data_IF_317761956444
#
_entry.id   IF_317761956444
#
_cell.length_a   1.000
_cell.length_b   1.000
_cell.length_c   1.000
_cell.angle_alpha   90.00
_cell.angle_beta   90.00
_cell.angle_gamma   90.00
#
_symmetry.space_group_name_H-M   'P 1'
#
loop_
_entity.id
_entity.type
_entity.pdbx_description
1 polymer ?
#
# COMPACT_ATOMS: atom_id res chain seq x y z
N UNK A 1 13.44 -28.02 -61.08
CA UNK A 1 12.29 -27.38 -62.07
C UNK A 1 11.62 -26.04 -61.12
N UNK A 2 12.41 -25.24 -61.31
CA UNK A 2 11.92 -24.15 -61.74
C UNK A 2 11.23 -23.05 -60.86
N UNK A 3 11.79 -22.19 -60.32
CA UNK A 3 12.39 -21.33 -60.87
C UNK A 3 11.28 -20.28 -61.52
N UNK A 4 11.50 -18.74 -60.71
CA UNK A 4 11.41 -17.56 -60.92
C UNK A 4 10.66 -16.93 -59.66
N UNK A 5 10.77 -15.11 -59.44
CA UNK A 5 11.94 -14.35 -59.75
C UNK A 5 11.13 -13.36 -59.08
N UNK A 6 12.29 -12.80 -58.62
CA UNK A 6 12.42 -11.18 -58.89
C UNK A 6 11.61 -10.38 -59.71
N UNK A 7 11.20 -9.09 -59.25
CA UNK A 7 11.40 -7.66 -59.61
C UNK A 7 11.18 -6.41 -58.29
N UNK A 8 12.10 -5.66 -58.37
CA UNK A 8 12.41 -4.96 -58.06
C UNK A 8 11.93 -3.19 -58.52
N UNK A 9 11.91 -2.07 -57.56
CA UNK A 9 11.76 -0.89 -58.67
C UNK A 9 10.44 -0.18 -58.10
N UNK A 10 10.90 1.41 -57.29
CA UNK A 10 11.60 1.83 -57.44
C UNK A 10 11.21 3.24 -56.94
N UNK A 11 12.37 4.23 -56.67
CA UNK A 11 12.50 5.74 -56.27
C UNK A 11 11.44 6.58 -57.04
N UNK A 12 11.18 7.25 -56.58
CA UNK A 12 10.94 8.69 -57.14
C UNK A 12 10.99 9.67 -56.07
N UNK A 13 11.40 10.74 -55.24
CA UNK A 13 11.93 12.38 -55.92
C UNK A 13 11.34 12.81 -56.27
N UNK A 14 10.89 14.10 -55.81
CA UNK A 14 10.84 15.80 -56.17
C UNK A 14 9.95 16.41 -55.41
N UNK A 15 10.65 17.35 -54.15
CA UNK A 15 10.41 18.32 -55.12
C UNK A 15 9.70 19.89 -54.54
N UNK A 16 10.74 20.78 -53.41
CA UNK A 16 10.35 21.71 -53.79
C UNK A 16 8.96 22.55 -54.00
N UNK A 17 8.23 23.07 -52.68
CA UNK A 17 8.40 24.96 -52.91
C UNK A 17 8.21 25.26 -51.82
N UNK A 18 9.12 26.60 -50.60
CA UNK A 18 9.29 27.63 -50.01
C UNK A 18 8.24 28.45 -50.17
N UNK A 19 7.71 28.70 -49.17
CA UNK A 19 7.15 30.65 -48.73
C UNK A 19 7.99 30.34 -47.09
N UNK A 20 8.26 31.37 -47.26
CA UNK A 20 8.84 32.19 -46.35
C UNK A 20 8.16 33.44 -45.61
N UNK A 21 7.97 33.39 -44.30
CA UNK A 21 7.07 34.67 -43.90
C UNK A 21 7.59 35.03 -42.28
N UNK A 22 8.17 36.10 -42.67
CA UNK A 22 9.08 36.79 -41.44
C UNK A 22 7.78 37.37 -40.64
N UNK A 23 7.96 37.20 -39.76
CA UNK A 23 7.18 37.66 -38.35
C UNK A 23 7.69 38.31 -37.10
N UNK A 24 8.45 38.50 -36.74
CA UNK A 24 8.74 39.54 -35.39
C UNK A 24 8.76 38.87 -33.95
N UNK A 25 9.96 39.00 -33.46
CA UNK A 25 10.73 38.53 -32.29
C UNK A 25 9.93 40.03 -31.90
N UNK A 26 9.07 40.07 -30.69
CA UNK A 26 9.35 41.04 -29.97
C UNK A 26 9.46 40.73 -28.35
N UNK A 27 10.72 41.52 -27.95
CA UNK A 27 10.97 40.73 -26.45
C UNK A 27 10.64 41.60 -25.92
N UNK A 28 9.26 41.59 -24.87
CA UNK A 28 9.34 42.34 -24.09
C UNK A 28 10.04 41.54 -22.21
N UNK A 29 11.01 42.70 -22.43
CA UNK A 29 11.65 42.81 -20.75
C UNK A 29 10.86 43.64 -20.38
N UNK A 30 10.50 42.22 -18.78
CA UNK A 30 9.70 42.99 -17.61
C UNK A 30 10.18 43.83 -16.86
N UNK A 31 11.95 44.00 -16.85
CA UNK A 31 12.57 44.07 -16.04
C UNK A 31 13.03 45.90 -15.97
N UNK A 32 12.58 46.96 -16.96
CA UNK A 32 12.94 48.41 -17.43
C UNK A 32 11.99 49.44 -16.84
N UNK A 33 10.87 49.07 -16.17
CA UNK A 33 10.20 50.29 -15.88
C UNK A 33 9.69 50.22 -13.98
N UNK A 34 10.79 49.97 -13.70
CA UNK A 34 10.93 50.25 -11.76
C UNK A 34 11.93 52.35 -11.72
N UNK A 35 10.84 52.93 -12.43
CA UNK A 35 10.88 54.67 -11.87
C UNK A 35 10.89 54.73 -10.24
N UNK A 36 12.13 55.51 -9.89
CA UNK A 36 12.40 56.06 -8.63
C UNK A 36 10.60 56.28 -8.19
N UNK A 37 10.27 55.64 -6.95
CA UNK A 37 9.57 55.98 -5.49
C UNK A 37 10.48 56.31 -4.80
N UNK A 38 10.70 57.47 -3.86
CA UNK A 38 11.34 57.12 -2.94
C UNK A 38 10.80 56.42 -1.57
N UNK A 39 12.03 55.68 -0.88
CA UNK A 39 11.85 54.70 0.16
C UNK A 39 10.74 55.72 1.62
N UNK A 40 10.10 54.90 1.87
CA UNK A 40 9.55 55.32 3.30
C UNK A 40 10.35 54.33 4.24
N UNK A 41 10.82 55.92 4.77
CA UNK A 41 11.70 55.46 6.34
C UNK A 41 11.62 54.49 6.91
N UNK A 42 12.20 54.31 7.62
CA UNK A 42 12.65 53.17 8.83
C UNK A 42 11.54 52.78 9.36
N UNK A 43 10.21 53.28 9.50
CA UNK A 43 9.12 52.43 10.01
C UNK A 43 8.14 51.45 9.22
N UNK A 44 8.51 51.64 7.41
CA UNK A 44 7.71 50.91 6.94
C UNK A 44 8.44 49.34 6.77
N UNK A 45 10.31 49.30 7.38
CA UNK A 45 10.96 48.01 7.37
C UNK A 45 9.98 47.38 7.98
N UNK A 46 9.86 47.96 9.00
CA UNK A 46 10.01 46.81 10.50
C UNK A 46 7.82 46.40 10.39
N UNK A 47 6.88 46.81 9.54
CA UNK A 47 6.15 46.41 9.03
C UNK A 47 6.07 45.15 7.89
N UNK A 48 6.94 45.19 7.21
CA UNK A 48 7.54 44.07 5.96
C UNK A 48 7.46 42.80 6.88
N UNK A 49 8.85 42.94 7.43
CA UNK A 49 9.09 42.39 8.79
C UNK A 49 8.25 41.20 9.30
N UNK A 50 7.35 42.22 9.82
CA UNK A 50 6.32 41.15 10.44
C UNK A 50 4.82 40.52 9.98
N UNK A 51 4.73 40.73 8.54
CA UNK A 51 4.19 40.14 7.65
C UNK A 51 4.02 38.74 7.22
N UNK A 52 5.73 38.51 7.57
CA UNK A 52 6.54 37.28 6.86
C UNK A 52 6.35 35.74 7.72
N UNK A 53 6.32 36.10 9.05
CA UNK A 53 6.16 35.02 9.44
C UNK A 53 4.95 34.71 9.69
N UNK A 54 3.88 34.44 9.36
CA UNK A 54 2.91 33.31 9.68
C UNK A 54 2.31 32.49 8.39
N UNK A 55 3.14 32.56 7.39
CA UNK A 55 2.86 31.26 6.93
C UNK A 55 3.51 30.12 7.11
N UNK A 56 3.72 29.87 8.07
CA UNK A 56 4.02 28.07 8.52
C UNK A 56 2.37 27.67 7.42
N UNK A 57 3.49 27.10 6.10
CA UNK A 57 2.65 26.54 5.01
C UNK A 57 1.85 25.20 5.98
N UNK A 58 1.17 24.91 6.24
CA UNK A 58 0.44 23.47 6.97
C UNK A 58 1.02 23.01 5.27
N UNK A 59 2.20 22.16 4.81
CA UNK A 59 2.22 21.20 3.93
C UNK A 59 1.15 19.99 4.54
N UNK A 60 1.06 19.77 3.17
CA UNK A 60 0.18 18.65 3.39
C UNK A 60 0.73 17.22 3.77
N UNK A 61 0.19 16.61 4.48
CA UNK A 61 0.99 15.30 4.96
C UNK A 61 1.20 14.48 4.08
N UNK A 62 1.73 14.50 2.56
CA UNK A 62 1.91 13.82 1.84
C UNK A 62 3.30 12.84 2.51
N UNK A 63 2.52 11.27 1.77
CA UNK A 63 3.90 10.11 1.77
C UNK A 63 5.08 10.80 1.63
N UNK A 64 5.71 10.12 2.56
CA UNK A 64 7.42 9.85 2.63
C UNK A 64 7.85 8.95 1.87
N UNK A 65 7.40 7.97 1.47
CA UNK A 65 7.77 6.39 0.49
C UNK A 65 7.27 7.01 -0.49
N UNK A 66 7.82 6.73 -1.56
CA UNK A 66 7.43 6.50 -2.99
C UNK A 66 7.67 5.44 -3.40
N UNK A 67 5.55 4.93 -3.75
CA UNK A 67 5.64 3.66 -3.96
C UNK A 67 4.69 3.74 -5.17
N UNK A 68 4.38 5.22 -6.07
CA UNK A 68 3.64 4.93 -7.40
C UNK A 68 2.52 4.86 -7.15
N UNK A 69 1.90 4.69 -8.50
CA UNK A 69 0.56 4.36 -8.50
C UNK A 69 -0.47 2.86 -8.11
N UNK A 70 -1.16 2.63 -7.80
CA UNK A 70 -1.55 1.29 -7.58
C UNK A 70 -2.27 0.94 -8.81
N UNK A 71 -1.57 -0.26 -9.08
CA UNK A 71 -2.23 -0.86 -10.49
C UNK A 71 -3.82 -0.60 -11.01
N UNK A 72 -3.91 -0.31 -12.44
CA UNK A 72 -4.93 -0.05 -12.58
C UNK A 72 -6.39 -1.49 -12.66
N UNK A 73 -5.09 -2.32 -13.13
CA UNK A 73 -6.32 -3.61 -12.90
C UNK A 73 -7.24 -3.79 -12.03
N UNK A 74 -6.57 -3.29 -10.46
CA UNK A 74 -7.83 -3.06 -9.81
C UNK A 74 -9.29 -2.80 -10.16
N UNK A 75 -9.52 -2.10 -10.50
CA UNK A 75 -10.91 -1.36 -11.22
C UNK A 75 -11.86 -2.32 -11.60
N UNK A 76 -11.21 -3.46 -12.51
CA UNK A 76 -11.75 -4.46 -12.96
C UNK A 76 -12.67 -5.65 -11.96
N UNK A 77 -12.17 -5.11 -10.39
CA UNK A 77 -13.01 -5.41 -9.59
C UNK A 77 -13.92 -5.07 -8.81
N UNK A 78 -15.06 -4.88 -8.81
CA UNK A 78 -15.71 -3.85 -7.67
C UNK A 78 -15.33 -4.06 -6.35
N UNK A 79 -14.68 -3.10 -6.03
CA UNK A 79 -14.49 -2.89 -4.39
C UNK A 79 -15.48 -3.41 -3.10
N UNK A 80 -16.82 -2.88 -3.52
CA UNK A 80 -17.72 -3.17 -2.63
C UNK A 80 -17.92 -4.35 -2.36
N UNK A 81 -17.93 -5.06 -3.50
CA UNK A 81 -18.59 -6.31 -3.95
C UNK A 81 -17.41 -7.44 -3.16
N UNK A 82 -15.86 -6.82 -3.02
CA UNK A 82 -14.88 -7.53 -2.53
C UNK A 82 -14.52 -7.41 -1.10
N UNK A 83 -15.22 -6.22 -0.80
CA UNK A 83 -15.05 -5.69 0.82
C UNK A 83 -16.58 -6.68 1.51
N UNK A 84 -17.53 -6.68 0.80
CA UNK A 84 -18.84 -7.11 0.81
C UNK A 84 -18.13 -9.15 1.48
N UNK A 85 -17.53 -9.42 0.38
CA UNK A 85 -17.57 -10.98 0.47
C UNK A 85 -16.50 -11.41 1.55
N UNK A 86 -15.14 -10.32 1.78
CA UNK A 86 -14.61 -10.16 2.78
C UNK A 86 -14.77 -10.23 3.83
N UNK A 87 -15.74 -9.49 4.27
CA UNK A 87 -16.57 -9.27 5.81
C UNK A 87 -17.44 -10.61 6.18
N UNK A 88 -17.71 -11.33 4.96
CA UNK A 88 -18.88 -12.11 5.31
C UNK A 88 -17.34 -13.82 5.44
N UNK A 89 -16.45 -13.91 4.68
CA UNK A 89 -15.50 -14.78 5.00
C UNK A 89 -14.95 -14.37 6.50
N UNK A 90 -14.38 -13.28 6.70
CA UNK A 90 -13.73 -12.90 7.90
C UNK A 90 -14.98 -13.51 8.99
N UNK A 91 -16.77 -13.17 9.33
CA UNK A 91 -17.19 -14.06 9.89
C UNK A 91 -17.38 -14.92 9.90
N UNK A 92 -16.70 -15.98 9.21
CA UNK A 92 -17.18 -17.33 8.79
C UNK A 92 -15.75 -17.89 9.57
N UNK A 93 -14.83 -17.42 9.23
CA UNK A 93 -13.41 -17.48 9.74
C UNK A 93 -13.34 -17.36 11.51
N UNK A 94 -14.12 -16.30 11.99
CA UNK A 94 -14.15 -16.40 13.61
C UNK A 94 -15.21 -17.02 14.38
N UNK A 95 -16.38 -17.25 13.45
CA UNK A 95 -17.19 -18.50 14.21
C UNK A 95 -16.03 -19.93 14.31
N UNK A 96 -15.90 -20.24 13.39
CA UNK A 96 -14.99 -21.54 13.48
C UNK A 96 -14.09 -21.62 14.64
N UNK A 97 -13.35 -20.56 14.54
CA UNK A 97 -12.12 -20.45 15.10
C UNK A 97 -12.85 -19.98 17.07
N UNK A 98 -14.19 -19.89 17.14
CA UNK A 98 -14.85 -19.87 18.32
C UNK A 98 -15.75 -20.74 18.96
N UNK A 99 -16.07 -22.03 17.66
CA UNK A 99 -16.61 -23.11 17.68
C UNK A 99 -15.47 -24.20 18.63
N UNK A 100 -14.35 -23.65 17.79
CA UNK A 100 -12.86 -24.26 18.44
C UNK A 100 -12.16 -24.09 19.89
N UNK A 101 -12.98 -22.93 20.35
CA UNK A 101 -12.17 -22.17 21.44
C UNK A 101 -11.00 -21.09 20.91
N UNK A 102 -10.67 -20.97 19.95
CA UNK A 102 -9.24 -20.81 19.95
C UNK A 102 -9.60 -18.78 19.34
N UNK A 103 -10.83 -18.67 19.73
CA UNK A 103 -10.89 -16.92 19.09
C UNK A 103 -10.46 -16.34 20.73
N UNK A 104 -9.83 -15.37 20.67
CA UNK A 104 -9.32 -14.89 22.09
C UNK A 104 -10.63 -13.92 22.41
N UNK A 105 -10.87 -14.17 23.44
CA UNK A 105 -11.93 -13.14 24.43
C UNK A 105 -11.12 -11.61 24.45
N UNK A 106 -12.32 -10.45 24.80
CA UNK A 106 -11.92 -9.44 24.88
C UNK A 106 -10.98 -8.64 25.83
N UNK A 107 -11.10 -9.42 27.00
CA UNK A 107 -9.52 -9.38 28.16
C UNK A 107 -8.50 -9.80 27.97
N UNK A 108 -8.08 -10.83 26.68
CA UNK A 108 -6.98 -10.80 26.21
C UNK A 108 -5.78 -10.23 26.09
N UNK A 109 -4.86 -10.24 26.77
CA UNK A 109 -3.98 -9.00 27.04
C UNK A 109 -3.12 -8.90 25.42
N UNK A 110 -3.18 -10.25 24.72
CA UNK A 110 -2.16 -10.08 23.27
C UNK A 110 -3.54 -9.14 22.01
N UNK A 111 -4.55 -9.27 22.33
CA UNK A 111 -5.94 -8.97 21.02
C UNK A 111 -5.80 -7.36 21.79
N UNK A 112 -6.03 -7.18 23.32
CA UNK A 112 -5.58 -5.73 23.77
C UNK A 112 -4.53 -4.89 23.08
N UNK A 113 -3.23 -5.49 23.42
CA UNK A 113 -2.23 -5.18 23.06
C UNK A 113 -2.20 -5.08 21.17
N UNK A 114 -3.25 -5.81 20.14
CA UNK A 114 -3.06 -5.29 18.90
C UNK A 114 -3.85 -4.34 18.88
N UNK A 115 -5.10 -4.36 19.76
CA UNK A 115 -6.06 -2.91 19.47
C UNK A 115 -5.08 -1.68 20.08
N UNK A 116 -4.73 -1.73 20.57
CA UNK A 116 -3.88 -0.62 20.97
C UNK A 116 -3.02 0.11 19.53
N UNK A 117 -2.05 -0.98 19.25
CA UNK A 117 -1.45 -1.01 17.99
C UNK A 117 -2.47 -0.35 17.16
N UNK A 118 -3.31 -1.06 16.63
CA UNK A 118 -4.48 -0.88 15.32
C UNK A 118 -5.42 1.25 15.20
N UNK A 119 -5.56 1.35 16.39
CA UNK A 119 -5.70 2.50 16.86
C UNK A 119 -5.07 3.33 16.36
N UNK A 120 -3.57 3.57 16.72
CA UNK A 120 -2.39 4.61 16.32
C UNK A 120 -2.21 4.12 14.68
N UNK A 121 -2.24 3.14 13.80
CA UNK A 121 -2.19 2.92 12.31
C UNK A 121 -3.26 3.64 11.88
N UNK A 122 -4.63 2.98 12.04
CA UNK A 122 -5.75 3.29 11.41
C UNK A 122 -6.50 4.78 10.69
N UNK A 123 -5.78 5.82 11.89
CA UNK A 123 -6.14 7.38 11.34
C UNK A 123 -5.11 7.86 10.57
N UNK A 124 -4.15 6.87 10.15
CA UNK A 124 -3.35 7.69 8.50
C UNK A 124 -3.86 6.34 7.62
N UNK A 125 -4.85 5.17 7.80
CA UNK A 125 -4.72 4.69 6.44
C UNK A 125 -5.70 5.06 5.18
N UNK A 126 -6.43 6.60 5.28
CA UNK A 126 -7.23 7.08 4.33
C UNK A 126 -6.23 8.37 3.74
N UNK A 127 -4.61 8.45 4.20
CA UNK A 127 -3.92 8.77 3.14
C UNK A 127 -3.59 8.00 1.89
N UNK A 128 -3.25 6.07 2.07
CA UNK A 128 -3.17 5.27 0.82
C UNK A 128 -4.88 4.60 0.29
N UNK A 129 -5.52 4.81 0.49
CA UNK A 129 -7.20 4.58 0.33
C UNK A 129 -8.16 6.03 0.91
N UNK A 130 -8.95 6.68 0.25
CA UNK A 130 -10.17 7.21 0.49
C UNK A 130 -11.25 5.91 1.51
N UNK A 131 -11.10 5.16 0.53
CA UNK A 131 -12.55 3.96 1.11
C UNK A 131 -12.54 3.22 2.71
N UNK A 132 -11.16 4.05 2.90
CA UNK A 132 -10.23 3.26 4.57
C UNK A 132 -11.33 4.41 5.76
N UNK A 133 -11.64 5.14 5.41
CA UNK A 133 -12.84 6.04 6.07
C UNK A 133 -14.07 5.46 6.15
N UNK A 134 -14.75 4.53 5.57
CA UNK A 134 -15.75 3.48 5.47
C UNK A 134 -15.78 2.97 6.31
N UNK A 135 -14.62 1.83 6.28
CA UNK A 135 -14.16 0.59 6.52
C UNK A 135 -14.37 0.53 7.53
N UNK A 136 -15.34 -0.76 8.02
CA UNK A 136 -15.46 -0.97 9.87
C UNK A 136 -14.44 -2.01 10.01
N UNK A 137 -13.00 -1.28 10.52
CA UNK A 137 -12.01 -2.00 11.15
C UNK A 137 -12.18 -2.60 11.81
N UNK A 138 -11.35 -3.73 12.27
CA UNK A 138 -11.79 -4.91 12.86
C UNK A 138 -10.52 -5.84 13.51
N UNK A 139 -9.59 -5.78 14.29
CA UNK A 139 -8.85 -6.73 14.85
C UNK A 139 -9.55 -8.06 15.42
N UNK A 140 -8.83 -9.10 15.25
CA UNK A 140 -9.19 -10.17 16.27
C UNK A 140 -7.42 -10.95 16.17
N UNK A 141 -7.56 -11.78 17.51
CA UNK A 141 -6.67 -12.77 17.94
C UNK A 141 -7.23 -14.28 17.79
N UNK A 142 -6.25 -15.16 16.82
CA UNK A 142 -7.05 -16.58 16.97
C UNK A 142 -5.85 -17.31 17.59
N UNK A 143 -6.25 -18.14 18.31
CA UNK A 143 -5.34 -19.17 18.80
C UNK A 143 -4.54 -20.41 17.64
N UNK A 144 -3.26 -20.13 17.43
CA UNK A 144 -2.55 -21.23 16.17
C UNK A 144 -1.02 -21.01 16.53
N UNK A 145 -0.47 -22.63 16.18
CA UNK A 145 0.86 -22.21 16.34
C UNK A 145 1.42 -21.88 14.35
N UNK A 146 0.28 -21.36 13.70
CA UNK A 146 0.74 -21.03 12.76
C UNK A 146 1.82 -19.26 12.64
N UNK A 147 2.83 -19.12 11.55
CA UNK A 147 3.42 -18.22 11.96
C UNK A 147 2.39 -17.07 10.90
N UNK A 148 1.14 -16.33 11.27
CA UNK A 148 0.82 -15.71 10.36
C UNK A 148 -0.15 -14.53 10.81
N UNK A 149 -0.28 -13.49 10.03
CA UNK A 149 -1.51 -12.69 10.04
C UNK A 149 -2.10 -11.99 8.93
N UNK A 150 -3.10 -11.17 8.44
CA UNK A 150 -3.56 -10.70 7.54
C UNK A 150 -4.70 -9.58 8.15
N UNK A 151 -5.13 -8.74 6.52
CA UNK A 151 -5.76 -8.01 6.38
C UNK A 151 -6.51 -8.19 5.10
N UNK A 152 -7.95 -8.76 5.07
CA UNK A 152 -8.45 -8.58 4.26
C UNK A 152 -9.23 -7.17 3.87
N UNK A 153 -9.46 -7.03 2.30
CA UNK A 153 -10.29 -5.74 2.04
C UNK A 153 -11.54 -5.19 2.83
N UNK A 154 -11.49 -4.25 3.18
CA UNK A 154 -12.97 -3.71 4.33
C UNK A 154 -12.04 -3.27 5.94
N UNK A 155 -11.06 -3.75 6.07
CA UNK A 155 -10.29 -3.57 7.06
C UNK A 155 -10.30 -4.81 8.53
N UNK A 156 -10.60 -5.87 7.76
CA UNK A 156 -10.56 -6.84 8.43
C UNK A 156 -9.19 -7.58 8.96
N UNK A 157 -8.88 -7.67 9.86
CA UNK A 157 -7.98 -7.95 10.61
C UNK A 157 -7.53 -8.88 11.40
N UNK A 158 -6.27 -10.17 11.29
CA UNK A 158 -6.32 -11.38 12.28
C UNK A 158 -4.92 -11.27 12.34
N UNK A 159 -4.70 -11.86 13.41
CA UNK A 159 -3.03 -12.26 13.87
C UNK A 159 -3.60 -13.73 14.81
N UNK A 160 -2.73 -14.37 14.55
CA UNK A 160 -2.17 -15.96 15.12
C UNK A 160 -1.71 -15.79 16.25
N UNK A 161 -1.61 -16.54 17.20
CA UNK A 161 -0.79 -16.61 18.17
C UNK A 161 0.50 -16.77 18.22
N UNK A 162 0.79 -17.82 16.93
CA UNK A 162 2.14 -18.07 16.85
C UNK A 162 2.74 -17.09 16.44
N UNK A 163 2.44 -16.23 15.40
CA UNK A 163 3.33 -15.41 15.09
C UNK A 163 4.13 -14.17 16.32
N UNK A 164 3.45 -14.04 17.22
CA UNK A 164 3.90 -13.01 18.28
C UNK A 164 4.44 -13.91 18.89
N UNK A 165 4.08 -15.24 19.30
CA UNK A 165 4.91 -15.98 20.73
C UNK A 165 6.31 -16.75 19.76
N UNK A 166 6.07 -17.28 18.75
CA UNK A 166 7.45 -18.27 18.13
C UNK A 166 8.27 -17.09 17.67
N UNK A 167 8.22 -15.79 17.68
CA UNK A 167 9.07 -15.06 16.64
C UNK A 167 9.38 -13.63 18.13
N UNK A 168 8.99 -13.70 19.08
CA UNK A 168 8.78 -13.11 20.14
C UNK A 168 8.56 -11.67 19.96
N UNK A 169 7.77 -10.77 18.96
CA UNK A 169 7.76 -9.45 18.82
C UNK A 169 7.21 -8.78 19.68
N UNK A 170 8.63 -7.39 19.05
CA UNK A 170 8.05 -6.24 20.26
C UNK A 170 6.96 -5.44 19.50
N UNK A 171 6.06 -4.81 20.50
CA UNK A 171 5.19 -3.47 19.51
C UNK A 171 5.66 -3.23 18.65
N UNK A 172 6.99 -2.72 18.39
CA UNK A 172 7.64 -1.88 17.07
C UNK A 172 7.26 -3.34 15.84
N UNK A 173 7.89 -4.22 16.02
CA UNK A 173 8.04 -5.30 14.60
C UNK A 173 5.98 -5.92 14.57
N UNK A 174 5.35 -5.79 15.47
CA UNK A 174 3.98 -6.17 15.68
C UNK A 174 3.18 -4.71 14.88
N UNK A 175 3.55 -3.68 14.85
CA UNK A 175 3.15 -2.34 14.27
C UNK A 175 3.72 -2.60 12.56
N UNK A 176 4.88 -3.04 12.53
CA UNK A 176 5.79 -3.30 10.84
C UNK A 176 4.63 -4.24 10.10
N UNK A 177 4.14 -5.45 11.18
CA UNK A 177 3.53 -6.44 10.54
C UNK A 177 1.73 -6.25 9.61
N UNK A 178 1.88 -5.04 10.76
CA UNK A 178 -0.07 -4.66 10.66
C UNK A 178 -0.01 -3.86 9.77
N UNK A 179 1.04 -2.77 9.80
CA UNK A 179 0.97 -1.76 8.75
C UNK A 179 1.06 -2.68 7.45
N UNK A 180 1.87 -3.41 7.36
CA UNK A 180 2.22 -4.53 6.00
C UNK A 180 0.89 -4.73 5.42
N UNK A 181 -0.23 -5.57 6.27
CA UNK A 181 -1.17 -6.40 5.93
C UNK A 181 -2.28 -5.16 5.74
N UNK A 182 -2.54 -4.11 6.31
CA UNK A 182 -3.38 -2.83 5.91
C UNK A 182 -2.93 -2.29 4.85
N UNK A 183 -1.79 -2.43 4.44
CA UNK A 183 -1.10 -1.69 3.29
C UNK A 183 -1.57 -2.49 2.08
N UNK A 184 -1.89 -3.98 2.03
CA UNK A 184 -2.51 -4.60 1.03
C UNK A 184 -3.59 -4.58 0.93
N UNK A 185 -4.11 -4.03 2.13
CA UNK A 185 -5.78 -4.05 1.83
C UNK A 185 -6.07 -2.58 1.21
N UNK A 186 -5.40 -1.36 1.67
CA UNK A 186 -5.36 0.12 0.94
C UNK A 186 -4.70 -0.01 -0.44
N UNK A 187 -3.50 -0.24 -0.65
CA UNK A 187 -3.31 -0.41 -2.32
C UNK A 187 -3.91 -1.78 -3.08
N UNK A 188 -4.90 -2.47 -2.23
CA UNK A 188 -5.48 -3.18 -3.67
C UNK A 188 -5.00 -4.30 -3.91
N UNK A 189 -4.17 -4.80 -3.25
CA UNK A 189 -3.11 -5.83 -4.03
C UNK A 189 -3.94 -7.27 -4.24
N UNK A 190 -4.81 -7.45 -3.38
CA UNK A 190 -6.09 -8.61 -3.86
C UNK A 190 -7.20 -8.28 -4.91
N UNK A 191 -7.55 -7.30 -5.07
CA UNK A 191 -7.91 -6.90 -6.65
C UNK A 191 -7.16 -7.11 -7.43
N UNK A 192 -6.44 -5.99 -7.78
CA UNK A 192 -5.67 -6.32 -8.80
C UNK A 192 -4.92 -7.57 -9.22
N UNK A 193 -4.56 -8.86 -8.30
CA UNK A 193 -4.48 -9.91 -8.60
C UNK A 193 -5.41 -11.20 -9.05
N UNK A 194 -6.83 -10.92 -8.39
CA UNK A 194 -8.15 -11.25 -9.01
C UNK A 194 -7.60 -11.08 -10.14
N UNK A 195 -7.87 -9.51 -10.53
CA UNK A 195 -7.84 -9.01 -11.85
C UNK A 195 -7.08 -9.71 -12.85
N UNK A 196 -5.98 -9.74 -12.55
CA UNK A 196 -4.69 -10.28 -13.53
C UNK A 196 -4.99 -12.08 -14.18
N UNK A 197 -5.54 -12.45 -12.57
CA UNK A 197 -6.11 -13.97 -12.71
C UNK A 197 -7.00 -14.04 -13.39
N UNK A 198 -8.08 -13.76 -13.50
CA UNK A 198 -9.16 -13.79 -14.80
C UNK A 198 -8.28 -13.13 -16.34
N UNK A 199 -7.44 -12.57 -16.68
CA UNK A 199 -6.92 -12.82 -17.97
C UNK A 199 -6.38 -14.13 -18.42
N UNK A 200 -5.79 -15.16 -17.13
CA UNK A 200 -5.09 -16.57 -17.46
C UNK A 200 -6.20 -17.53 -17.14
N UNK A 201 -7.34 -16.97 -17.44
CA UNK A 201 -8.12 -18.19 -17.32
C UNK A 201 -8.45 -19.14 -15.88
N UNK A 202 -7.68 -19.06 -15.02
CA UNK A 202 -7.66 -19.78 -13.77
C UNK A 202 -8.55 -19.66 -12.56
N UNK A 203 -8.93 -18.08 -12.87
CA UNK A 203 -9.96 -17.51 -12.20
C UNK A 203 -11.04 -16.79 -12.37
N UNK A 204 -11.46 -17.39 -13.78
CA UNK A 204 -12.88 -17.02 -14.25
C UNK A 204 -13.88 -17.21 -13.42
N UNK A 205 -13.95 -18.43 -12.47
CA UNK A 205 -15.51 -18.55 -11.92
C UNK A 205 -15.37 -17.51 -11.16
N UNK A 206 -14.00 -16.96 -10.29
CA UNK A 206 -14.21 -16.13 -9.03
C UNK A 206 -15.20 -14.21 -9.75
N UNK A 207 -14.40 -14.10 -10.85
CA UNK A 207 -14.76 -13.17 -11.72
C UNK A 207 -16.39 -13.26 -12.11
N UNK A 208 -16.57 -14.15 -12.77
CA UNK A 208 -17.72 -14.15 -13.33
C UNK A 208 -18.76 -14.18 -11.84
N UNK A 209 -18.56 -14.78 -11.16
CA UNK A 209 -19.39 -14.67 -9.81
C UNK A 209 -18.90 -13.77 -8.80
N UNK A 210 -18.57 -12.90 -8.63
CA UNK A 210 -18.78 -11.42 -7.72
C UNK A 210 -18.85 -10.38 -9.24
N UNK A 211 -19.64 -10.77 -10.10
CA UNK A 211 -19.97 -9.86 -11.44
C UNK A 211 -21.92 -10.26 -11.30
N UNK A 212 -21.98 -11.21 -10.39
CA UNK A 212 -23.67 -11.75 -10.40
C UNK A 212 -24.08 -13.17 -11.42
N UNK A 213 -23.01 -13.05 -12.03
CA UNK A 213 -23.13 -14.99 -12.50
C UNK A 213 -23.00 -15.87 -12.25
N UNK A 214 -23.61 -16.05 -10.55
CA UNK A 214 -23.15 -17.74 -9.97
C UNK A 214 -24.11 -17.40 -8.46
N UNK A 215 -24.36 -18.62 -8.13
CA UNK A 215 -25.39 -18.04 -6.91
C UNK A 215 -24.74 -17.39 -5.64
N UNK A 216 -25.05 -16.25 -5.20
CA UNK A 216 -24.19 -15.47 -4.14
C UNK A 216 -23.64 -16.34 -2.88
N UNK A 217 -24.33 -17.60 -2.36
CA UNK A 217 -23.79 -18.22 -1.29
C UNK A 217 -22.61 -19.14 -1.50
N UNK A 218 -22.40 -19.45 -2.13
CA UNK A 218 -21.18 -20.38 -2.86
C UNK A 218 -19.67 -19.63 -2.97
N UNK A 219 -20.05 -18.19 -3.48
CA UNK A 219 -19.14 -17.25 -4.40
C UNK A 219 -18.42 -16.85 -2.99
N UNK A 220 -18.67 -16.31 -2.14
CA UNK A 220 -18.34 -15.50 -1.09
C UNK A 220 -17.39 -16.77 0.13
N UNK A 221 -17.63 -18.06 -0.07
CA UNK A 221 -16.60 -19.42 0.83
C UNK A 221 -15.86 -19.40 -0.27
N UNK A 222 -15.30 -19.45 -1.78
CA UNK A 222 -14.43 -19.30 -2.53
C UNK A 222 -13.48 -18.25 -2.38
N UNK A 223 -14.25 -16.55 -3.08
CA UNK A 223 -13.44 -15.67 -2.54
C UNK A 223 -12.44 -15.71 -1.40
N UNK A 224 -13.20 -15.87 -0.34
CA UNK A 224 -12.38 -16.01 1.00
C UNK A 224 -11.14 -16.37 1.35
N UNK A 225 -11.43 -18.39 0.90
CA UNK A 225 -10.09 -19.29 1.04
C UNK A 225 -9.34 -18.57 0.12
N UNK A 226 -9.30 -18.32 -1.14
CA UNK A 226 -8.60 -17.77 -1.94
C UNK A 226 -7.89 -16.48 -1.37
N UNK A 227 -8.36 -15.10 -0.85
CA UNK A 227 -8.15 -14.26 -0.25
C UNK A 227 -6.59 -14.59 0.96
N UNK A 228 -7.27 -15.72 1.18
CA UNK A 228 -5.97 -16.04 2.72
C UNK A 228 -4.70 -17.22 2.07
N UNK A 229 -4.71 -17.03 0.49
CA UNK A 229 -4.10 -18.04 0.13
C UNK A 229 -3.52 -17.64 -1.02
N UNK A 230 -3.70 -16.23 -1.13
CA UNK A 230 -2.94 -15.48 -2.35
C UNK A 230 -1.82 -15.06 -1.84
N UNK A 231 -1.10 -15.35 -3.20
CA UNK A 231 0.20 -15.20 -2.96
C UNK A 231 0.89 -13.69 -3.93
N UNK A 232 1.40 -12.79 -3.08
CA UNK A 232 1.64 -11.62 -3.67
C UNK A 232 2.52 -11.43 -4.47
N UNK A 233 2.98 -10.22 -5.35
CA UNK A 233 4.07 -10.34 -6.52
C UNK A 233 5.26 -9.54 -5.67
N UNK A 234 6.33 -9.82 -5.91
CA UNK A 234 7.51 -9.06 -5.21
C UNK A 234 7.29 -7.16 -5.24
N UNK A 235 6.55 -6.74 -6.31
CA UNK A 235 5.87 -5.37 -6.43
C UNK A 235 5.11 -4.67 -5.18
N UNK A 236 4.42 -5.70 -5.18
CA UNK A 236 2.90 -5.62 -4.04
C UNK A 236 3.70 -5.59 -2.68
N UNK A 237 4.87 -6.84 -2.48
CA UNK A 237 5.47 -7.00 -1.22
C UNK A 237 6.18 -5.73 -0.63
N UNK A 238 7.22 -5.28 -1.81
CA UNK A 238 7.69 -3.74 -1.66
C UNK A 238 7.08 -2.55 -1.04
N UNK A 239 5.71 -2.49 -2.23
CA UNK A 239 5.17 -1.88 -1.73
C UNK A 239 4.51 -1.45 -0.64
N UNK A 240 3.95 -2.73 -0.40
CA UNK A 240 3.34 -3.26 0.86
C UNK A 240 3.98 -2.97 1.98
N UNK A 241 5.60 -3.46 1.90
CA UNK A 241 6.67 -3.11 2.99
C UNK A 241 6.83 -1.34 3.23
N UNK A 242 6.62 -0.51 2.09
CA UNK A 242 7.07 1.07 2.59
C UNK A 242 5.77 1.46 3.03
N UNK A 243 4.62 1.47 2.40
CA UNK A 243 3.29 2.27 2.58
C UNK A 243 3.31 1.40 4.54
N UNK A 244 3.05 -0.09 4.87
CA UNK A 244 3.57 -0.20 6.03
C UNK A 244 4.22 0.17 7.10
N UNK A 245 5.79 0.53 6.69
CA UNK A 245 6.23 1.12 7.52
C UNK A 245 6.14 2.74 7.56
N UNK A 246 5.98 3.72 6.36
CA UNK A 246 5.36 5.09 6.52
C UNK A 246 4.25 4.70 7.88
N UNK A 247 3.04 4.06 8.01
CA UNK A 247 1.83 3.84 8.73
C UNK A 247 2.30 3.51 9.83
N UNK A 248 3.16 2.52 10.21
CA UNK A 248 3.65 2.33 11.39
C UNK A 248 4.70 3.57 12.26
N UNK A 249 5.33 4.05 11.22
CA UNK A 249 6.00 5.54 11.59
C UNK A 249 4.80 6.61 12.05
N UNK A 250 4.22 6.93 11.33
CA UNK A 250 2.77 7.85 11.70
C UNK A 250 2.00 7.20 12.76
N UNK A 251 2.38 5.89 13.43
CA UNK A 251 1.09 5.41 14.57
C UNK A 251 2.74 5.76 15.88
N UNK A 252 3.63 6.17 15.71
CA UNK A 252 4.83 6.16 16.43
C UNK A 252 5.42 5.32 16.83
N UNK A 253 5.50 4.68 15.74
CA UNK A 253 6.46 3.15 16.06
C UNK A 253 7.34 3.13 15.60
N UNK A 254 8.73 2.78 16.00
CA UNK A 254 10.40 2.68 15.39
C UNK A 254 10.11 1.76 14.18
N UNK A 255 10.87 2.76 13.10
CA UNK A 255 10.53 2.20 11.86
C UNK A 255 11.70 0.86 11.62
N UNK A 256 13.01 1.13 12.53
CA UNK A 256 13.56 0.35 12.03
C UNK A 256 13.38 -1.26 12.79
N UNK A 257 12.70 -1.26 13.60
CA UNK A 257 11.87 -2.77 13.72
C UNK A 257 11.02 -3.31 12.41
N UNK A 258 11.09 -2.76 11.20
CA UNK A 258 10.96 -3.72 9.86
C UNK A 258 12.42 -3.80 9.53
N UNK A 259 13.40 -3.82 10.06
CA UNK A 259 14.37 -4.68 9.73
C UNK A 259 14.57 -5.88 10.46
N UNK A 260 14.56 -5.58 11.80
CA UNK A 260 14.84 -6.61 12.91
C UNK A 260 13.55 -7.56 12.20
N UNK A 261 12.45 -7.07 12.26
CA UNK A 261 11.03 -8.16 12.08
C UNK A 261 11.46 -9.16 10.53
N UNK A 262 12.05 -8.59 9.48
CA UNK A 262 12.07 -9.41 8.35
C UNK A 262 13.51 -10.64 8.52
N UNK A 263 14.39 -9.94 9.65
CA UNK A 263 15.88 -10.85 10.16
C UNK A 263 14.88 -12.14 11.09
N UNK A 264 14.12 -12.00 11.69
CA UNK A 264 13.46 -12.98 12.61
C UNK A 264 13.04 -13.93 11.65
N UNK A 265 11.78 -13.23 10.99
CA UNK A 265 11.17 -14.05 9.76
C UNK A 265 12.28 -14.95 9.10
N UNK A 266 12.90 -13.82 8.35
CA UNK A 266 14.04 -15.27 7.78
C UNK A 266 14.62 -16.31 8.48
N UNK A 267 15.02 -16.01 9.92
CA UNK A 267 15.30 -17.32 10.69
C UNK A 267 14.53 -17.98 10.95
N UNK A 268 13.33 -18.21 11.08
CA UNK A 268 12.24 -18.98 11.19
C UNK A 268 11.50 -19.60 9.83
N UNK A 269 12.08 -19.11 9.01
CA UNK A 269 12.38 -19.75 7.44
C UNK A 269 12.96 -20.82 6.77
N UNK A 270 14.17 -20.75 7.91
CA UNK A 270 15.06 -21.59 7.31
C UNK A 270 14.54 -23.74 7.99
N UNK A 271 13.47 -23.82 8.35
CA UNK A 271 13.42 -24.82 8.63
C UNK A 271 12.34 -25.62 7.80
N UNK A 272 12.33 -26.96 7.83
CA UNK A 272 11.34 -27.91 6.93
C UNK A 272 10.14 -27.21 6.20
N UNK A 273 9.45 -26.61 7.38
CA UNK A 273 8.35 -26.01 7.54
C UNK A 273 8.62 -24.22 8.14
N UNK A 274 8.63 -23.66 7.32
CA UNK A 274 8.67 -22.24 7.35
C UNK A 274 7.18 -21.35 7.49
N UNK A 275 7.38 -20.61 7.96
CA UNK A 275 6.33 -20.06 8.61
C UNK A 275 5.11 -19.69 7.29
N UNK A 276 4.07 -19.91 7.69
CA UNK A 276 3.18 -20.01 6.39
C UNK A 276 2.73 -18.60 6.32
N UNK A 277 3.35 -17.40 6.64
CA UNK A 277 3.04 -16.10 6.34
C UNK A 277 4.28 -16.09 4.94
N UNK A 278 5.14 -16.40 4.81
CA UNK A 278 6.56 -16.64 3.91
C UNK A 278 5.91 -17.40 2.51
N UNK A 279 4.97 -17.55 2.75
CA UNK A 279 4.26 -19.04 1.79
C UNK A 279 3.43 -18.12 1.33
N UNK A 280 2.55 -16.51 1.82
CA UNK A 280 1.54 -15.70 0.41
C UNK A 280 3.19 -14.55 0.77
N UNK A 281 3.76 -14.13 1.84
CA UNK A 281 4.79 -12.94 1.69
C UNK A 281 6.33 -13.71 1.23
N UNK A 282 6.36 -13.68 -0.02
CA UNK A 282 7.82 -13.86 -0.43
C UNK A 282 9.05 -13.09 0.29
N UNK A 283 9.34 -13.30 0.88
CA UNK A 283 11.30 -12.66 1.70
C UNK A 283 12.03 -12.93 0.81
N UNK A 284 13.08 -11.71 0.90
CA UNK A 284 14.43 -11.45 -0.02
C UNK A 284 15.36 -10.77 1.06
N UNK A 285 16.67 -10.74 0.47
CA UNK A 285 17.44 -9.71 1.36
C UNK A 285 17.03 -8.39 0.46
N UNK A 286 16.60 -8.56 -0.43
CA UNK A 286 16.23 -7.01 -0.80
C UNK A 286 15.25 -5.99 -0.53
N UNK A 287 14.16 -6.86 -0.15
CA UNK A 287 13.20 -6.26 0.70
C UNK A 287 14.04 -5.48 2.41
N UNK A 288 14.84 -6.52 2.62
CA UNK A 288 15.58 -5.68 4.13
C UNK A 288 16.45 -4.34 3.70
N UNK A 289 16.79 -4.16 2.32
CA UNK A 289 17.69 -3.45 1.78
C UNK A 289 17.04 -2.28 1.69
N UNK A 290 16.14 -2.35 0.68
CA UNK A 290 15.37 -1.46 0.41
C UNK A 290 14.18 -0.66 1.95
N UNK A 291 13.93 -1.73 2.62
CA UNK A 291 13.95 -1.23 3.92
C UNK A 291 14.57 0.01 4.62
N UNK A 292 15.83 -0.57 4.97
CA UNK A 292 16.66 -0.24 5.50
C UNK A 292 17.18 1.17 4.78
N UNK A 293 17.16 1.46 3.27
CA UNK A 293 17.65 2.79 2.92
C UNK A 293 16.28 3.43 3.25
N UNK A 294 15.05 3.28 3.20
CA UNK A 294 13.68 3.91 3.28
C UNK A 294 13.56 4.26 4.80
N UNK A 295 13.93 3.64 6.05
CA UNK A 295 13.85 3.72 7.42
C UNK A 295 13.76 5.62 7.63
N UNK A 296 15.16 5.75 7.16
CA UNK A 296 15.37 7.27 7.39
C UNK A 296 14.38 8.71 6.79
N UNK A 297 14.00 8.25 5.97
CA UNK A 297 12.61 8.97 5.13
C UNK A 297 11.53 9.19 5.72
N UNK A 298 11.18 8.45 6.69
CA UNK A 298 10.10 8.00 7.86
C UNK A 298 10.29 8.11 8.90
N UNK A 299 11.58 8.81 9.01
CA UNK A 299 12.49 8.95 10.71
C UNK A 299 11.67 10.16 11.43
N UNK A 300 11.57 11.17 10.29
CA UNK A 300 11.14 12.72 11.07
C UNK A 300 9.31 12.38 11.61
N UNK A 301 8.44 11.41 10.50
CA UNK A 301 7.11 10.81 10.87
C UNK A 301 7.15 10.52 12.52
N UNK A 302 8.23 9.45 12.82
CA UNK A 302 7.86 8.74 13.94
C UNK A 302 8.46 9.71 14.83
N UNK A 303 9.45 10.93 14.92
CA UNK A 303 9.77 11.55 16.13
C UNK A 303 9.02 12.41 16.14
N UNK A 304 7.62 13.03 14.82
CA UNK A 304 6.85 14.03 15.15
C UNK A 304 5.15 12.49 16.15
N UNK A 305 5.31 11.51 16.22
CA UNK A 305 4.02 10.92 16.79
C UNK A 305 4.49 10.63 18.30
N UNK A 306 5.67 11.29 18.59
CA UNK A 306 5.79 10.65 20.10
C UNK A 306 5.97 12.37 20.89
N UNK A 307 6.16 13.01 19.76
CA UNK A 307 6.50 14.59 20.83
C UNK A 307 4.75 14.86 21.25
#
# INVERSE_FOLDING_TARGET
MEDGGVERGGEKVLSDMGVAVFGYYSRMCFLCDVKHSAWPGRRGFLLAAAGSAATLATTPLLAQVDVGGSSSLRNLVPAEELEAASTQQYAKLLAEAKSQGALASAGNAQLQRLNVISRRLIPHAAQWNDRARQWRWEVNLIGSKQINAFCMPGGKIAFYTGILEQLQLTDDEVAMIMGHEMAHALREHARARIAKSQGTGTLLSLGAQLLGLGELGNVAANVGTELLTLRFSRDDESDADLVGLELAARGGYNPQAAVSLWQKMAKAGGGSSGPSFLSTHPSGPQRIQELQSNVPKVQGLYQRARS
#
